data_IF_505731581703
#
_entry.id   IF_505731581703
#
_cell.length_a   1.000
_cell.length_b   1.000
_cell.length_c   1.000
_cell.angle_alpha   90.00
_cell.angle_beta   90.00
_cell.angle_gamma   90.00
#
_symmetry.space_group_name_H-M   'P 1'
#
loop_
_entity.id
_entity.type
_entity.pdbx_description
1 polymer ?
#
# COMPACT_ATOMS: atom_id res chain seq x y z
N UNK A 1 -15.70 -2.58 -7.88
CA UNK A 1 -14.43 -2.59 -7.41
C UNK A 1 -14.18 -2.76 -5.69
N UNK A 2 -15.05 -3.04 -5.04
CA UNK A 2 -14.51 -3.81 -3.84
C UNK A 2 -14.36 -5.07 -3.57
N UNK A 3 -15.16 -5.50 -4.57
CA UNK A 3 -15.21 -7.19 -4.88
C UNK A 3 -13.96 -7.58 -5.17
N UNK A 4 -13.49 -7.21 -5.72
CA UNK A 4 -12.43 -7.42 -7.09
C UNK A 4 -11.00 -7.48 -5.47
N UNK A 5 -11.32 -6.38 -5.17
CA UNK A 5 -10.20 -6.30 -3.52
C UNK A 5 -10.28 -7.41 -2.55
N UNK A 6 -11.60 -7.90 -2.27
CA UNK A 6 -11.92 -8.96 -1.42
C UNK A 6 -11.47 -10.13 -2.31
N UNK A 7 -11.13 -10.55 -3.45
CA UNK A 7 -11.08 -11.38 -4.39
C UNK A 7 -9.47 -11.34 -4.73
N UNK A 8 -8.79 -10.35 -4.14
CA UNK A 8 -7.65 -10.23 -4.21
C UNK A 8 -6.98 -10.68 -2.68
N UNK A 9 -7.70 -10.28 -1.67
CA UNK A 9 -7.25 -10.47 -0.52
C UNK A 9 -7.14 -11.79 -0.19
N UNK A 10 -8.19 -12.79 -0.47
CA UNK A 10 -8.95 -14.42 -0.36
C UNK A 10 -7.97 -14.84 -1.39
N UNK A 11 -7.55 -14.77 -2.50
CA UNK A 11 -7.21 -15.22 -3.23
C UNK A 11 -5.61 -15.82 -3.32
N UNK A 12 -4.84 -14.44 -3.11
CA UNK A 12 -3.64 -14.24 -3.24
C UNK A 12 -3.23 -14.29 -1.81
N UNK A 13 -3.69 -14.14 -0.82
CA UNK A 13 -3.45 -14.10 0.70
C UNK A 13 -1.74 -13.79 0.89
N UNK A 14 -1.61 -12.65 0.49
CA UNK A 14 -0.17 -11.77 0.81
C UNK A 14 0.91 -12.36 -0.47
N UNK A 15 0.71 -12.83 -1.40
CA UNK A 15 1.89 -13.42 -2.32
C UNK A 15 1.94 -12.07 -3.45
N UNK A 16 0.92 -11.24 -3.42
CA UNK A 16 1.55 -9.96 -4.11
C UNK A 16 0.57 -8.74 -3.77
N UNK A 17 0.87 -7.68 -4.03
CA UNK A 17 0.49 -6.46 -3.88
C UNK A 17 -1.11 -6.55 -4.85
N UNK A 18 -1.79 -4.83 -4.59
CA UNK A 18 -2.33 -5.36 -5.19
C UNK A 18 -2.34 -3.27 -6.21
N UNK A 19 -2.73 -2.68 -7.18
CA UNK A 19 -2.44 -1.34 -8.02
C UNK A 19 -3.87 -1.01 -7.86
N UNK A 20 -4.50 0.29 -7.43
CA UNK A 20 -5.65 0.55 -7.75
C UNK A 20 -5.33 2.06 -8.58
N UNK A 21 -5.32 2.37 -10.36
CA UNK A 21 -4.72 3.34 -10.97
C UNK A 21 -6.39 3.80 -11.33
N UNK A 22 -6.17 5.01 -11.59
CA UNK A 22 -6.82 6.05 -12.47
C UNK A 22 -6.59 7.51 -12.15
N UNK A 23 -7.38 8.14 -12.59
CA UNK A 23 -7.43 10.12 -12.58
C UNK A 23 -7.53 10.21 -11.14
N UNK A 24 -6.70 11.36 -10.66
CA UNK A 24 -7.04 12.00 -9.53
C UNK A 24 -8.56 12.04 -9.53
N UNK A 25 -8.85 12.31 -7.67
CA UNK A 25 -10.33 12.48 -7.49
C UNK A 25 -11.32 11.59 -7.62
N UNK A 26 -11.16 10.36 -7.58
CA UNK A 26 -12.22 9.28 -8.32
C UNK A 26 -12.33 8.57 -7.26
N UNK A 27 -11.48 8.67 -5.66
CA UNK A 27 -11.81 8.06 -5.18
C UNK A 27 -11.01 6.35 -4.19
N UNK A 28 -9.89 6.68 -5.13
CA UNK A 28 -8.42 5.50 -4.76
C UNK A 28 -7.98 5.36 -3.40
N UNK A 29 -8.10 6.61 -2.95
CA UNK A 29 -7.48 6.39 -1.82
C UNK A 29 -8.67 6.18 -0.26
N UNK A 30 -9.94 6.80 -1.03
CA UNK A 30 -10.85 6.49 0.12
C UNK A 30 -11.59 5.17 -0.33
N UNK A 31 -11.56 4.54 -1.06
CA UNK A 31 -11.69 2.99 -1.29
C UNK A 31 -10.75 2.09 -0.64
N UNK A 32 -9.28 2.49 -0.61
CA UNK A 32 -8.57 1.81 0.05
C UNK A 32 -8.51 1.81 1.19
N UNK A 33 -8.98 2.72 1.81
CA UNK A 33 -8.71 3.03 3.59
C UNK A 33 -10.06 2.26 3.75
N UNK A 34 -11.35 2.70 3.25
CA UNK A 34 -12.14 1.97 3.28
C UNK A 34 -12.25 0.42 3.73
N UNK A 35 -11.64 0.33 2.66
CA UNK A 35 -11.23 -1.65 3.05
C UNK A 35 -10.10 -1.90 3.74
N UNK A 36 -9.44 -1.37 3.89
CA UNK A 36 -8.69 -1.78 4.78
C UNK A 36 -9.22 -1.46 6.56
N UNK A 37 -9.90 -0.54 6.34
CA UNK A 37 -10.61 -0.44 8.08
C UNK A 37 -11.60 -1.70 8.20
N UNK A 38 -12.37 -1.80 7.22
CA UNK A 38 -13.04 -3.13 7.17
C UNK A 38 -12.87 -4.32 7.05
N UNK A 39 -11.70 -4.75 6.72
CA UNK A 39 -11.27 -5.94 6.51
C UNK A 39 -10.06 -6.33 6.85
N UNK A 40 -9.59 -5.08 7.76
CA UNK A 40 -7.65 -5.81 8.24
C UNK A 40 -8.26 -5.41 10.10
N UNK A 41 -7.47 -5.86 10.41
CA UNK A 41 -7.43 -5.45 11.87
C UNK A 41 -6.66 -4.09 12.28
N UNK A 42 -5.70 -3.88 11.37
CA UNK A 42 -5.01 -2.90 11.34
C UNK A 42 -4.29 -2.25 10.10
N UNK A 43 -3.92 -0.93 9.69
CA UNK A 43 -3.97 -0.58 8.81
C UNK A 43 -3.05 0.68 8.69
N UNK A 44 -1.64 0.77 7.86
CA UNK A 44 -1.31 2.31 7.73
C UNK A 44 -1.68 2.80 6.32
N UNK A 45 -1.89 4.03 6.35
CA UNK A 45 -1.68 4.53 5.02
C UNK A 45 -0.88 5.47 5.02
N UNK A 46 0.19 6.03 3.43
CA UNK A 46 1.46 6.37 3.60
C UNK A 46 0.54 7.14 2.59
N UNK A 47 0.78 8.92 2.77
CA UNK A 47 0.36 9.19 1.59
C UNK A 47 1.62 10.07 1.05
N UNK A 48 1.89 9.47 -0.18
CA UNK A 48 3.52 10.09 -0.41
C UNK A 48 3.12 11.68 -1.40
N UNK A 49 2.28 11.86 -1.74
CA UNK A 49 2.17 13.10 -2.08
C UNK A 49 2.71 14.40 -0.50
N UNK A 50 2.38 13.99 0.69
CA UNK A 50 2.96 15.04 1.60
C UNK A 50 3.63 13.92 2.64
N UNK A 51 4.25 12.68 2.69
CA UNK A 51 4.68 11.97 3.44
C UNK A 51 6.36 13.17 3.92
N UNK A 52 6.67 12.89 4.77
CA UNK A 52 7.80 13.36 5.29
C UNK A 52 9.07 12.90 5.18
N UNK A 53 9.83 13.30 4.87
CA UNK A 53 11.27 12.95 4.34
C UNK A 53 11.80 11.55 4.79
N UNK A 54 11.98 11.46 6.33
CA UNK A 54 12.19 10.82 7.38
C UNK A 54 11.34 9.25 6.75
N UNK A 55 9.80 9.50 6.61
CA UNK A 55 9.06 8.07 5.65
C UNK A 55 9.83 7.64 4.19
N UNK A 56 9.85 8.44 3.39
CA UNK A 56 10.09 8.43 2.45
C UNK A 56 11.59 7.68 2.30
N UNK A 57 12.78 8.29 2.97
CA UNK A 57 13.89 7.87 3.13
C UNK A 57 13.65 6.02 4.28
N UNK A 58 13.04 5.99 4.73
CA UNK A 58 13.10 4.33 4.90
C UNK A 58 12.99 3.46 4.01
N UNK A 59 12.80 3.72 2.34
CA UNK A 59 12.82 2.59 1.17
C UNK A 59 13.71 2.81 0.78
N UNK A 60 15.22 3.61 0.80
CA UNK A 60 16.05 3.44 0.44
C UNK A 60 17.03 2.67 0.71
N UNK A 61 16.87 2.24 2.02
CA UNK A 61 17.91 1.04 2.56
C UNK A 61 16.73 -0.02 2.61
N UNK A 62 16.92 -0.96 2.25
CA UNK A 62 15.41 -2.28 2.89
C UNK A 62 15.68 -3.29 2.96
N UNK A 63 17.50 -3.89 3.61
CA UNK A 63 18.04 -4.92 4.47
C UNK A 63 17.88 -4.66 5.24
N UNK A 64 17.23 -4.23 6.00
CA UNK A 64 16.12 -4.29 7.07
C UNK A 64 15.25 -3.72 7.74
N UNK A 65 13.94 -4.87 7.07
CA UNK A 65 12.69 -4.64 7.18
C UNK A 65 12.40 -5.21 8.14
N UNK A 66 12.68 -5.30 9.37
CA UNK A 66 12.01 -5.02 10.48
C UNK A 66 12.39 -3.77 11.40
N UNK A 67 13.68 -2.75 11.09
CA UNK A 67 13.68 -1.55 11.42
C UNK A 67 12.69 -0.84 10.78
N UNK A 68 12.25 -1.07 9.17
CA UNK A 68 11.27 -0.08 8.42
C UNK A 68 10.28 -0.48 9.12
N UNK A 69 9.51 -1.59 9.44
CA UNK A 69 8.19 -1.48 10.07
C UNK A 69 8.25 -0.75 11.36
N UNK A 70 8.79 -1.28 12.26
CA UNK A 70 9.06 -0.56 13.40
C UNK A 70 9.17 0.86 13.90
N UNK A 71 9.44 1.86 12.47
CA UNK A 71 9.38 2.95 12.32
C UNK A 71 8.02 3.38 12.03
N UNK A 72 7.57 2.67 10.72
CA UNK A 72 6.49 3.25 10.63
C UNK A 72 5.29 3.09 11.49
N UNK A 73 5.40 1.84 12.64
CA UNK A 73 4.43 1.66 13.09
C UNK A 73 4.61 2.78 14.69
N UNK A 74 5.64 3.14 14.26
CA UNK A 74 6.08 4.12 15.63
C UNK A 74 5.66 5.62 14.92
N UNK A 75 5.68 6.25 13.60
CA UNK A 75 5.37 7.23 13.08
C UNK A 75 4.04 7.28 13.38
N UNK A 76 3.20 6.59 12.61
CA UNK A 76 1.84 6.43 12.43
C UNK A 76 0.91 5.88 13.75
N UNK A 77 1.67 5.58 14.92
CA UNK A 77 1.17 5.38 16.18
C UNK A 77 -0.25 3.87 15.34
N UNK A 78 0.66 3.10 14.54
CA UNK A 78 -0.47 1.93 14.27
C UNK A 78 -0.03 0.53 14.77
N UNK A 79 -0.36 -0.45 15.28
CA UNK A 79 0.55 -1.69 15.46
C UNK A 79 0.14 -2.46 14.69
N UNK A 80 1.08 -2.86 13.45
CA UNK A 80 0.97 -3.81 12.80
C UNK A 80 0.89 -5.29 13.19
N UNK A 81 -0.40 -6.50 12.47
CA UNK A 81 -0.44 -7.73 13.26
C UNK A 81 0.21 -8.56 11.77
N UNK A 82 0.60 -9.46 12.30
CA UNK A 82 1.17 -10.31 11.12
C UNK A 82 -0.03 -10.91 10.32
N UNK A 83 0.26 -10.80 9.08
CA UNK A 83 -1.04 -11.16 8.30
C UNK A 83 -2.67 -11.28 8.57
N UNK A 84 -2.31 -9.50 9.32
CA UNK A 84 -3.80 -8.85 9.89
C UNK A 84 -3.92 -7.81 9.22
N UNK A 85 -3.09 -7.31 8.86
CA UNK A 85 -2.69 -6.00 8.17
C UNK A 85 -2.42 -5.91 7.21
N UNK A 86 -2.83 -4.01 6.70
CA UNK A 86 -2.40 -3.49 5.31
C UNK A 86 -1.87 -2.46 5.22
N UNK A 87 -0.28 -2.21 4.34
CA UNK A 87 -0.36 -0.84 4.57
C UNK A 87 -0.36 -0.34 2.92
N UNK A 88 -0.89 1.01 3.14
CA UNK A 88 -1.21 1.24 1.95
C UNK A 88 -0.15 2.19 1.91
N UNK A 89 -0.02 2.31 0.11
CA UNK A 89 0.97 2.95 -0.51
C UNK A 89 0.18 3.59 -1.76
N UNK A 90 -0.27 5.12 -0.99
CA UNK A 90 -0.87 6.06 -2.07
C UNK A 90 -0.06 6.68 -2.34
N UNK A 91 -0.65 7.59 -3.87
CA UNK A 91 0.56 8.34 -5.05
C UNK A 91 1.68 7.36 -5.23
N UNK A 92 1.39 6.28 -5.26
CA UNK A 92 2.95 5.69 -5.25
C UNK A 92 4.01 6.11 -5.90
N UNK A 93 3.35 6.55 -7.20
CA UNK A 93 4.22 7.39 -8.64
C UNK A 93 5.22 8.23 -7.88
N UNK A 94 4.98 9.08 -6.81
CA UNK A 94 5.84 9.68 -6.14
C UNK A 94 7.15 9.39 -5.48
N UNK A 95 6.76 7.88 -5.18
CA UNK A 95 8.14 6.92 -4.75
C UNK A 95 8.72 6.24 -5.22
N UNK A 96 9.51 6.50 -6.46
CA UNK A 96 10.02 5.50 -6.76
C UNK A 96 10.67 4.24 -5.98
N UNK A 97 11.40 5.04 -4.96
CA UNK A 97 12.52 3.91 -4.28
C UNK A 97 11.22 2.68 -3.37
N UNK A 98 10.09 3.21 -2.87
CA UNK A 98 8.95 2.48 -1.90
C UNK A 98 8.34 2.05 -3.08
N UNK A 99 8.07 2.22 -4.23
CA UNK A 99 7.47 1.69 -5.57
C UNK A 99 8.56 0.28 -5.88
N UNK A 100 9.68 0.20 -5.74
CA UNK A 100 10.83 -1.20 -6.02
C UNK A 100 10.94 -2.11 -4.74
N UNK A 101 10.64 -1.08 -3.56
CA UNK A 101 10.81 -1.97 -2.66
C UNK A 101 9.24 -3.02 -2.14
N UNK A 102 8.39 -2.69 -2.51
CA UNK A 102 7.38 -3.29 -2.90
C UNK A 102 7.35 -5.17 -2.72
N UNK A 103 8.17 -4.90 -4.62
CA UNK A 103 8.71 -6.62 -4.09
C UNK A 103 8.90 -7.35 -3.25
N UNK A 104 10.17 -6.94 -2.24
CA UNK A 104 10.91 -6.88 -1.43
C UNK A 104 10.10 -7.31 -0.02
N UNK A 105 8.69 -6.30 0.77
CA UNK A 105 8.01 -6.41 1.35
C UNK A 105 6.95 -7.22 1.35
N UNK A 106 6.41 -7.96 0.04
CA UNK A 106 5.27 -8.94 -0.08
C UNK A 106 5.86 -10.16 -0.36
N UNK A 107 7.85 -10.30 -0.64
CA UNK A 107 8.20 -11.20 -0.21
C UNK A 107 8.30 -11.95 0.93
N UNK A 108 8.65 -10.68 2.09
CA UNK A 108 8.54 -10.95 3.46
C UNK A 108 7.12 -11.83 4.14
N UNK A 109 6.47 -11.60 3.12
CA UNK A 109 5.14 -12.20 4.05
C UNK A 109 3.86 -11.87 5.02
N UNK A 110 4.82 -11.01 5.95
CA UNK A 110 3.86 -10.14 6.87
C UNK A 110 2.59 -9.62 6.85
N UNK A 111 2.38 -8.59 6.04
CA UNK A 111 1.25 -8.18 5.69
C UNK A 111 1.02 -7.97 4.07
N UNK A 112 -0.03 -7.44 4.20
CA UNK A 112 -0.76 -7.25 2.70
C UNK A 112 -0.19 -5.67 2.18
N UNK A 113 -0.30 -5.52 0.77
CA UNK A 113 -0.29 -4.04 0.68
C UNK A 113 -0.92 -3.99 -0.70
N UNK A 114 -1.40 -2.75 -0.53
CA UNK A 114 -2.43 -2.18 -1.81
C UNK A 114 -1.20 -0.72 -2.07
N UNK A 115 -1.45 -0.27 -3.64
CA UNK A 115 -0.79 0.79 -3.62
C UNK A 115 -1.73 1.55 -4.67
N UNK A 116 -1.80 2.45 -4.53
CA UNK A 116 -2.70 3.63 -5.18
C UNK A 116 -1.70 4.69 -6.34
N UNK A 117 -2.46 4.58 -7.55
CA UNK A 117 -1.54 5.68 -8.83
C UNK A 117 -2.55 6.18 -9.15
N UNK A 118 -1.91 7.46 -9.67
CA UNK A 118 -3.11 8.72 -11.02
C UNK A 118 -2.22 8.64 -11.89
N UNK A 119 -2.98 8.59 -12.89
CA UNK A 119 -2.64 8.76 -14.16
C UNK A 119 -3.29 10.15 -14.92
N UNK A 120 -2.01 10.42 -15.57
CA UNK A 120 -2.62 12.16 -15.88
C UNK A 120 -3.59 11.89 -17.23
N UNK A 121 -3.57 11.18 -17.87
CA UNK A 121 -4.45 11.15 -19.15
C UNK A 121 -5.33 10.50 -18.97
N UNK A 122 -5.93 9.79 -17.70
CA UNK A 122 -6.70 8.62 -17.44
C UNK A 122 -8.28 9.43 -16.93
N UNK A 123 -9.54 9.81 -17.55
CA UNK A 123 -10.40 10.56 -16.58
C UNK A 123 -11.27 9.32 -16.19
N UNK A 124 -10.98 8.07 -15.51
CA UNK A 124 -11.97 7.19 -14.63
C UNK A 124 -11.10 6.24 -14.15
N UNK A 125 -11.60 5.78 -12.97
CA UNK A 125 -10.77 4.84 -12.61
C UNK A 125 -10.91 3.77 -13.68
N UNK A 126 -9.98 2.89 -14.09
CA UNK A 126 -9.73 2.18 -14.64
C UNK A 126 -9.09 0.96 -14.66
N UNK A 127 -8.87 0.65 -13.94
CA UNK A 127 -8.09 -0.52 -13.98
C UNK A 127 -7.34 -1.03 -11.94
N UNK A 128 -7.77 -2.21 -11.83
CA UNK A 128 -7.00 -2.65 -10.55
C UNK A 128 -5.83 -3.65 -11.42
N UNK A 129 -4.70 -4.03 -10.90
CA UNK A 129 -3.47 -4.36 -11.43
C UNK A 129 -3.00 -4.98 -9.56
N UNK A 130 -2.34 -6.75 -10.24
CA UNK A 130 -1.97 -7.49 -9.06
C UNK A 130 -0.12 -7.13 -9.46
N UNK A 131 0.45 -6.85 -8.45
CA UNK A 131 1.80 -6.33 -9.07
C UNK A 131 2.54 -7.77 -8.01
N UNK A 132 3.35 -8.27 -8.72
CA UNK A 132 3.89 -9.28 -7.69
C UNK A 132 5.95 -8.79 -7.36
#
# INVERSE_FOLDING_TARGET
MYDRLLKWKRERNGESAILIQGARRIGKSTLAEEFARNEYESYILIDFAIAPAEVQELFNDISDLNYIFLRLQLIYRVQLIERKSVIIFDEIQKAPLARQAIKHLVKDRRYDYIETGSLITVHKLSLIHISE
#
